data_IF_015525093397
#
_entry.id   IF_015525093397
#
_cell.length_a   1.000
_cell.length_b   1.000
_cell.length_c   1.000
_cell.angle_alpha   90.00
_cell.angle_beta   90.00
_cell.angle_gamma   90.00
#
_symmetry.space_group_name_H-M   'P 1'
#
loop_
_entity.id
_entity.type
_entity.pdbx_description
1 polymer ?
#
# COMPACT_ATOMS: atom_id res chain seq x y z
N UNK A 1 0.26 15.01 -12.20
CA UNK A 1 -0.26 15.27 -11.29
C UNK A 1 -0.71 16.99 -10.82
N UNK A 2 0.51 17.67 -10.86
CA UNK A 2 0.33 19.03 -10.72
C UNK A 2 -1.28 20.07 -10.65
N UNK A 3 -1.24 19.68 -11.85
CA UNK A 3 -2.83 19.80 -12.72
C UNK A 3 -4.24 19.44 -11.75
N UNK A 4 -4.15 18.29 -11.27
CA UNK A 4 -5.28 17.42 -10.75
C UNK A 4 -5.29 18.62 -9.34
N UNK A 5 -4.43 18.32 -8.52
CA UNK A 5 -4.55 18.94 -7.10
C UNK A 5 -5.34 20.42 -7.06
N UNK A 6 -4.75 21.20 -8.54
CA UNK A 6 -5.00 22.25 -8.35
C UNK A 6 -6.67 22.45 -9.05
N UNK A 7 -6.90 21.64 -9.57
CA UNK A 7 -8.00 21.50 -10.23
C UNK A 7 -9.44 20.88 -8.74
N UNK A 8 -8.62 20.46 -8.15
CA UNK A 8 -9.57 20.13 -7.17
C UNK A 8 -10.05 21.17 -6.04
N UNK A 9 -8.98 21.73 -6.02
CA UNK A 9 -8.39 23.23 -5.04
C UNK A 9 -9.65 24.39 -5.66
N UNK A 10 -9.33 24.70 -6.89
CA UNK A 10 -10.85 25.71 -7.32
C UNK A 10 -11.74 25.46 -7.21
N UNK A 11 -12.47 23.56 -7.47
CA UNK A 11 -13.37 23.14 -7.64
C UNK A 11 -14.38 23.04 -6.30
N UNK A 12 -13.68 22.87 -4.79
CA UNK A 12 -14.04 22.41 -3.89
C UNK A 12 -13.56 23.91 -2.98
N UNK A 13 -15.04 23.62 -2.10
CA UNK A 13 -15.22 24.92 -1.12
C UNK A 13 -13.92 24.67 0.55
N UNK A 14 -13.62 25.55 1.40
CA UNK A 14 -12.49 25.55 2.19
C UNK A 14 -13.13 24.42 3.27
N UNK A 15 -13.83 23.67 3.52
CA UNK A 15 -14.78 23.14 4.38
C UNK A 15 -14.04 21.62 4.08
N UNK A 16 -14.60 21.22 2.59
CA UNK A 16 -14.50 19.94 2.04
C UNK A 16 -12.78 19.15 2.21
N UNK A 17 -13.40 17.85 2.87
CA UNK A 17 -11.99 16.82 2.75
C UNK A 17 -11.39 16.58 1.85
N UNK A 18 -10.44 16.25 1.43
CA UNK A 18 -10.01 15.57 0.45
C UNK A 18 -9.09 14.56 0.41
N UNK A 19 -9.54 13.21 -0.35
CA UNK A 19 -8.91 11.80 0.05
C UNK A 19 -8.17 11.75 -1.31
N UNK A 20 -7.46 10.89 -1.65
CA UNK A 20 -7.20 10.21 -2.74
C UNK A 20 -6.92 8.55 -2.70
N UNK A 21 -6.90 7.81 -3.82
CA UNK A 21 -6.75 6.18 -4.10
C UNK A 21 -5.36 5.76 -4.41
N UNK A 22 -4.77 6.92 -5.07
CA UNK A 22 -2.98 6.41 -5.57
C UNK A 22 -2.44 5.23 -5.04
N UNK A 23 -2.02 4.71 -5.74
CA UNK A 23 -0.77 3.27 -5.24
C UNK A 23 0.30 3.94 -4.40
N UNK A 24 0.70 5.50 -4.58
CA UNK A 24 2.00 5.83 -4.28
C UNK A 24 1.81 7.15 -3.58
N UNK A 25 2.36 7.57 -2.43
CA UNK A 25 1.78 8.51 -1.60
C UNK A 25 2.72 9.88 -1.42
N UNK A 26 4.08 9.92 -1.33
CA UNK A 26 4.55 10.84 -1.54
C UNK A 26 4.43 12.17 -2.59
N UNK A 27 4.58 11.58 -4.00
CA UNK A 27 3.77 12.65 -5.06
C UNK A 27 2.81 13.38 -4.91
N UNK A 28 1.81 12.71 -4.27
CA UNK A 28 0.25 13.43 -4.17
C UNK A 28 0.51 13.86 -2.83
N UNK A 29 1.25 13.61 -2.09
CA UNK A 29 1.44 14.68 -1.09
C UNK A 29 1.90 15.96 -0.85
N UNK A 30 3.03 15.91 -1.91
CA UNK A 30 3.49 16.96 -2.55
C UNK A 30 2.70 18.01 -3.19
N UNK A 31 1.90 16.97 -4.46
CA UNK A 31 0.93 17.84 -5.05
C UNK A 31 -0.15 18.80 -4.48
N UNK A 32 -0.36 17.93 -3.55
CA UNK A 32 -1.52 18.66 -1.98
C UNK A 32 -1.03 19.83 -1.94
N UNK A 33 0.31 19.46 -1.31
CA UNK A 33 0.55 20.86 -0.55
C UNK A 33 0.95 22.00 -1.12
N UNK A 34 1.78 21.83 -2.67
CA UNK A 34 1.91 22.94 -3.55
C UNK A 34 0.46 23.60 -4.18
N UNK A 35 -0.58 22.85 -4.44
CA UNK A 35 -1.92 22.96 -4.31
C UNK A 35 -2.49 24.14 -3.20
N UNK A 36 -2.06 24.13 -1.92
CA UNK A 36 -2.43 24.41 -0.75
C UNK A 36 -3.42 23.37 -0.50
N UNK A 37 -3.57 22.64 -0.46
CA UNK A 37 -4.80 21.64 0.30
C UNK A 37 -4.15 20.93 1.41
N UNK A 38 -3.19 21.09 2.01
CA UNK A 38 -2.46 20.47 3.01
C UNK A 38 -3.32 20.31 4.43
N UNK A 39 -3.97 21.24 4.98
CA UNK A 39 -4.85 21.26 6.19
C UNK A 39 -6.06 20.54 5.98
N UNK A 40 -6.30 19.94 4.57
CA UNK A 40 -8.10 19.65 4.41
C UNK A 40 -7.45 18.08 3.22
N UNK A 41 -6.34 17.78 3.34
CA UNK A 41 -6.27 16.51 2.45
C UNK A 41 -5.59 15.28 3.47
N UNK A 42 -6.16 14.29 2.83
CA UNK A 42 -5.83 13.08 3.94
C UNK A 42 -5.72 12.21 2.52
N UNK A 43 -4.13 11.51 2.33
CA UNK A 43 -3.39 11.03 1.62
C UNK A 43 -4.46 9.43 1.95
N UNK A 44 -4.68 8.11 0.81
CA UNK A 44 -4.98 7.24 0.90
C UNK A 44 -4.84 6.40 -0.04
N UNK A 45 -5.16 4.83 0.22
CA UNK A 45 -4.08 3.87 -1.09
C UNK A 45 -5.26 2.64 -0.10
N UNK A 46 -6.46 2.21 -0.48
CA UNK A 46 -7.12 0.78 -0.70
C UNK A 46 -5.91 -0.13 -1.34
N UNK A 47 -6.03 -1.27 -0.38
CA UNK A 47 -4.89 -2.24 -1.02
C UNK A 47 -6.16 -3.20 -1.40
N UNK A 48 -6.88 -2.76 -2.42
CA UNK A 48 -7.79 -3.68 -3.28
C UNK A 48 -7.65 -3.81 -4.69
N UNK A 49 -6.09 -3.52 -5.04
CA UNK A 49 -6.34 -3.91 -6.41
C UNK A 49 -6.72 -4.85 -7.06
N UNK A 50 -7.11 -5.19 -8.78
CA UNK A 50 -7.58 -6.55 -9.29
C UNK A 50 -6.46 -6.21 -10.15
N UNK A 51 -6.55 -7.38 -11.01
CA UNK A 51 -6.37 -7.51 -12.29
C UNK A 51 -7.24 -6.60 -13.72
N UNK A 52 -8.31 -6.11 -13.33
CA UNK A 52 -9.30 -5.63 -13.77
C UNK A 52 -9.09 -4.30 -13.96
N UNK A 53 -9.97 -3.49 -14.39
CA UNK A 53 -10.07 -2.13 -14.66
C UNK A 53 -11.17 -1.52 -15.51
N UNK A 54 -11.59 -0.20 -15.22
CA UNK A 54 -13.16 0.01 -15.58
C UNK A 54 -13.96 0.20 -14.64
N UNK A 55 -14.94 0.96 -15.12
CA UNK A 55 -16.32 1.28 -14.46
C UNK A 55 -16.93 -0.56 -14.10
N UNK A 56 -17.05 -1.38 -15.41
CA UNK A 56 -17.50 -2.55 -15.02
C UNK A 56 -16.70 -3.60 -14.58
N UNK A 57 -15.73 -3.05 -13.42
CA UNK A 57 -14.64 -3.90 -12.69
C UNK A 57 -15.42 -3.37 -11.51
N UNK A 58 -15.79 -2.32 -11.17
CA UNK A 58 -16.65 -1.85 -10.09
C UNK A 58 -17.72 -3.36 -8.92
N UNK A 59 -16.86 -3.70 -7.32
CA UNK A 59 -17.52 -4.46 -6.94
C UNK A 59 -17.76 -3.75 -5.22
N UNK A 60 -19.00 -4.06 -4.98
CA UNK A 60 -20.01 -3.66 -3.48
C UNK A 60 -18.82 -4.20 -3.11
N UNK A 61 -18.33 -5.15 -2.49
CA UNK A 61 -17.43 -5.45 -1.47
C UNK A 61 -15.93 -5.53 -1.97
N UNK A 62 -15.38 -4.68 -2.32
CA UNK A 62 -13.94 -4.90 -3.08
C UNK A 62 -13.04 -4.60 -1.74
N UNK A 63 -13.50 -3.51 -0.78
CA UNK A 63 -13.16 -2.81 0.05
C UNK A 63 -13.07 -3.56 1.60
N UNK A 64 -13.81 -4.28 1.05
CA UNK A 64 -14.30 -5.28 2.77
C UNK A 64 -13.10 -6.16 3.29
N UNK A 65 -12.49 -6.12 4.03
CA UNK A 65 -11.43 -6.88 4.80
C UNK A 65 -9.86 -6.10 3.95
N UNK A 66 -10.09 -5.33 3.05
CA UNK A 66 -8.96 -4.99 2.55
C UNK A 66 -8.19 -3.97 3.37
N UNK A 67 -6.87 -3.76 3.54
CA UNK A 67 -5.95 -2.77 4.23
C UNK A 67 -6.33 -1.44 3.17
N UNK A 68 -6.66 -0.16 4.14
CA UNK A 68 -6.65 1.08 3.28
C UNK A 68 -5.62 1.46 4.50
N UNK A 69 -4.56 2.05 3.74
CA UNK A 69 -3.47 3.11 4.19
C UNK A 69 -4.15 4.64 3.84
N UNK A 70 -4.11 5.08 5.37
CA UNK A 70 -4.58 6.62 5.36
C UNK A 70 -3.24 7.46 6.05
N UNK A 71 -2.97 8.17 5.32
CA UNK A 71 -1.30 8.84 5.37
C UNK A 71 -1.70 10.17 6.46
N UNK A 72 -1.08 9.51 7.49
CA UNK A 72 -0.67 11.08 8.93
C UNK A 72 0.58 11.15 8.79
N UNK A 73 0.68 12.58 8.64
CA UNK A 73 1.59 13.21 8.55
C UNK A 73 1.48 14.94 9.86
N UNK A 74 2.91 15.41 10.18
CA UNK A 74 2.99 16.08 11.44
C UNK A 74 2.01 17.42 11.35
N UNK A 75 1.13 17.47 9.86
CA UNK A 75 0.56 19.06 9.66
C UNK A 75 -0.90 17.90 9.07
N UNK A 76 -1.20 16.68 9.45
CA UNK A 76 -2.40 16.30 9.10
C UNK A 76 -3.54 17.21 10.08
N UNK A 77 -4.70 17.11 10.02
CA UNK A 77 -5.94 17.73 10.44
C UNK A 77 -6.29 15.98 10.93
N UNK A 78 -6.14 15.93 12.35
CA UNK A 78 -6.76 14.28 12.71
C UNK A 78 -8.50 14.31 12.78
N UNK A 79 -9.54 15.27 12.96
CA UNK A 79 -10.53 15.78 12.43
C UNK A 79 -11.29 14.85 11.24
N UNK A 80 -10.55 15.62 10.80
CA UNK A 80 -10.75 14.96 8.78
C UNK A 80 -10.19 13.75 8.18
N UNK A 81 -8.85 13.43 9.18
CA UNK A 81 -8.21 11.85 9.45
C UNK A 81 -9.46 10.90 9.70
N UNK A 82 -9.76 11.21 11.00
CA UNK A 82 -10.90 10.37 11.84
C UNK A 82 -12.33 10.49 10.27
N UNK A 83 -12.90 11.22 10.00
CA UNK A 83 -13.63 11.53 9.09
C UNK A 83 -13.74 10.11 8.23
N UNK A 84 -12.15 10.09 7.01
CA UNK A 84 -11.53 9.19 5.99
C UNK A 84 -11.83 7.93 6.88
N UNK A 85 -11.42 8.05 7.85
CA UNK A 85 -11.15 6.45 8.36
C UNK A 85 -12.46 5.82 8.64
N UNK A 86 -13.49 6.52 9.17
CA UNK A 86 -14.62 6.13 9.87
C UNK A 86 -15.26 5.84 8.01
N UNK A 87 -15.47 6.44 7.21
CA UNK A 87 -15.72 5.95 5.56
C UNK A 87 -15.45 4.78 5.47
N UNK A 88 -14.20 4.96 5.72
CA UNK A 88 -13.35 3.53 4.92
C UNK A 88 -13.27 2.43 6.25
N UNK A 89 -13.69 2.52 7.07
CA UNK A 89 -13.73 1.11 8.29
C UNK A 89 -15.36 1.29 7.88
N UNK A 90 -16.73 1.80 7.70
CA UNK A 90 -17.62 1.64 7.25
C UNK A 90 -17.90 0.67 5.37
N UNK A 91 -16.62 0.76 5.46
CA UNK A 91 -16.62 0.14 4.10
C UNK A 91 -16.15 -1.14 4.23
N UNK A 92 -16.18 -1.45 5.05
CA UNK A 92 -15.38 -2.94 5.82
C UNK A 92 -14.00 -2.78 5.38
N UNK A 93 -13.32 -1.55 5.39
CA UNK A 93 -11.82 -1.80 4.90
C UNK A 93 -10.88 -1.64 6.82
N UNK A 94 -10.18 -2.18 6.20
CA UNK A 94 -9.22 -2.20 7.83
C UNK A 94 -8.34 -0.86 7.91
N UNK A 95 -8.13 0.07 8.29
CA UNK A 95 -7.62 1.63 8.55
C UNK A 95 -6.22 1.39 8.94
N UNK A 96 -4.89 1.52 7.88
CA UNK A 96 -3.25 1.13 8.75
C UNK A 96 -2.76 2.85 8.51
N UNK A 97 -2.58 3.06 9.34
CA UNK A 97 -1.82 4.51 9.62
C UNK A 97 -0.65 4.48 9.50
N UNK A 98 0.20 4.95 8.04
CA UNK A 98 1.44 5.36 8.09
C UNK A 98 1.56 6.59 7.65
N UNK A 99 3.18 6.92 7.49
CA UNK A 99 3.32 8.39 6.82
C UNK A 99 3.43 8.03 5.05
N UNK A 100 3.11 9.21 4.44
CA UNK A 100 3.15 9.00 3.06
C UNK A 100 4.61 8.30 2.71
N UNK A 101 5.83 8.62 3.04
CA UNK A 101 7.02 7.96 3.25
C UNK A 101 7.16 6.74 3.16
N UNK A 102 6.56 6.34 4.41
CA UNK A 102 6.64 4.79 5.45
C UNK A 102 5.88 3.81 4.43
N UNK A 103 4.54 4.68 3.89
CA UNK A 103 3.60 3.84 2.67
C UNK A 103 4.00 3.80 1.60
N UNK A 104 5.47 4.15 0.74
CA UNK A 104 6.11 4.38 -0.03
C UNK A 104 7.10 3.03 -0.11
N UNK A 105 7.71 2.96 1.05
CA UNK A 105 8.89 2.20 1.20
C UNK A 105 7.89 0.73 1.29
N UNK A 106 7.20 0.61 1.99
CA UNK A 106 6.65 -0.52 1.72
C UNK A 106 5.86 -1.38 0.36
N UNK A 107 5.17 -0.39 -0.07
CA UNK A 107 4.44 -0.88 -0.85
C UNK A 107 5.89 -1.23 -2.31
N UNK A 108 6.78 -0.44 -2.17
CA UNK A 108 8.25 -0.66 -3.16
C UNK A 108 8.46 -2.47 -2.85
N UNK A 109 8.41 -2.86 -1.66
CA UNK A 109 8.69 -4.21 -1.12
C UNK A 109 7.45 -5.02 -2.17
N UNK A 110 6.35 -4.87 -1.20
CA UNK A 110 5.18 -5.48 -1.34
C UNK A 110 4.27 -5.84 -2.22
N UNK A 111 4.56 -4.90 -3.36
CA UNK A 111 4.07 -4.67 -4.28
C UNK A 111 4.46 -4.33 -5.54
N UNK A 112 5.54 -3.48 -5.60
CA UNK A 112 6.39 -2.79 -7.03
C UNK A 112 7.52 -3.60 -7.28
N UNK A 113 7.99 -4.34 -6.10
CA UNK A 113 9.25 -5.25 -6.56
C UNK A 113 9.24 -6.91 -6.79
N UNK A 114 7.72 -7.48 -6.29
CA UNK A 114 6.90 -7.86 -7.07
C UNK A 114 6.79 -7.98 -8.36
N UNK A 115 6.32 -7.32 -9.47
CA UNK A 115 6.15 -6.94 -10.49
C UNK A 115 7.31 -6.53 -11.37
N UNK A 116 8.68 -6.44 -10.93
CA UNK A 116 9.55 -6.31 -11.49
C UNK A 116 10.57 -7.72 -11.66
N UNK A 117 10.36 -8.10 -10.75
CA UNK A 117 10.55 -9.99 -10.34
C UNK A 117 9.81 -10.70 -10.65
N UNK A 118 8.47 -10.61 -11.61
CA UNK A 118 7.56 -11.38 -12.41
C UNK A 118 8.39 -10.82 -13.44
N UNK A 119 8.39 -9.61 -13.65
CA UNK A 119 9.19 -9.56 -15.58
C UNK A 119 10.17 -9.87 -15.82
N UNK A 120 11.09 -10.01 -15.06
CA UNK A 120 12.63 -10.32 -14.49
C UNK A 120 12.57 -11.82 -15.09
N UNK A 121 11.99 -12.33 -14.02
CA UNK A 121 11.32 -14.27 -13.85
C UNK A 121 11.57 -14.52 -15.62
N UNK A 122 10.38 -13.85 -16.06
CA UNK A 122 9.66 -14.31 -17.38
C UNK A 122 10.63 -13.81 -18.08
N UNK A 123 11.67 -12.87 -18.34
CA UNK A 123 12.61 -12.78 -19.33
C UNK A 123 13.54 -13.46 -19.18
N UNK A 124 14.11 -13.63 -18.17
CA UNK A 124 14.96 -14.95 -17.94
C UNK A 124 14.77 -16.45 -18.27
N UNK A 125 13.58 -16.48 -18.27
CA UNK A 125 13.05 -17.73 -19.14
C UNK A 125 12.96 -17.79 -20.26
N UNK A 126 12.29 -16.84 -20.84
CA UNK A 126 12.13 -16.60 -22.25
C UNK A 126 13.67 -16.66 -23.26
N UNK A 127 14.75 -15.46 -22.23
CA UNK A 127 16.16 -16.12 -22.91
C UNK A 127 16.73 -17.46 -23.10
N UNK A 128 16.10 -18.47 -22.06
CA UNK A 128 16.49 -19.93 -22.53
C UNK A 128 16.03 -20.83 -23.30
N UNK A 129 14.88 -20.25 -24.21
CA UNK A 129 14.40 -20.30 -25.32
C UNK A 129 13.07 -21.23 -24.81
N UNK A 130 12.48 -21.65 -26.43
CA UNK A 130 11.73 -22.45 -26.73
C UNK A 130 11.01 -23.69 -25.49
N UNK A 131 11.90 -24.59 -25.18
CA UNK A 131 11.73 -25.53 -23.96
C UNK A 131 11.76 -25.28 -22.93
N UNK A 132 12.05 -24.03 -22.03
CA UNK A 132 11.70 -23.77 -21.14
C UNK A 132 10.69 -23.42 -20.73
N UNK A 133 9.88 -22.53 -21.68
CA UNK A 133 8.23 -22.40 -21.87
C UNK A 133 7.42 -23.20 -21.74
N UNK A 134 7.70 -24.18 -22.76
CA UNK A 134 7.33 -25.46 -22.93
C UNK A 134 7.18 -26.20 -21.57
N UNK A 135 8.44 -26.08 -20.90
CA UNK A 135 8.64 -27.51 -19.43
C UNK A 135 8.18 -26.42 -18.10
N UNK A 136 7.49 -24.95 -18.17
CA UNK A 136 7.03 -23.94 -17.65
C UNK A 136 5.80 -24.58 -16.75
N UNK A 137 5.96 -24.69 -15.15
CA UNK A 137 5.09 -25.57 -14.68
C UNK A 137 3.88 -24.47 -13.90
N UNK A 138 3.11 -24.49 -12.61
CA UNK A 138 2.53 -23.73 -11.82
C UNK A 138 3.92 -23.43 -10.54
N UNK A 139 5.00 -23.05 -10.66
CA UNK A 139 6.09 -22.24 -10.25
C UNK A 139 6.40 -21.00 -10.99
N UNK A 140 7.02 -21.48 -11.99
CA UNK A 140 6.59 -20.26 -13.24
C UNK A 140 5.42 -19.51 -13.27
N UNK A 141 4.54 -20.21 -13.50
CA UNK A 141 3.19 -18.93 -13.60
C UNK A 141 2.75 -18.59 -12.73
N UNK A 142 3.03 -18.78 -11.27
CA UNK A 142 2.52 -18.13 -9.95
C UNK A 142 3.71 -16.63 -9.83
N UNK A 143 4.79 -17.18 -10.54
CA UNK A 143 6.08 -16.36 -9.66
C UNK A 143 5.83 -15.12 -11.04
N UNK A 144 5.53 -15.96 -11.99
CA UNK A 144 5.29 -14.88 -13.16
C UNK A 144 3.42 -13.84 -13.62
N UNK A 145 2.55 -14.09 -12.57
CA UNK A 145 1.23 -14.25 -12.35
C UNK A 145 1.28 -12.39 -12.33
N UNK A 146 1.45 -11.69 -11.80
CA UNK A 146 1.51 -10.31 -11.91
C UNK A 146 2.20 -9.55 -13.16
N UNK A 147 2.86 -10.23 -14.06
CA UNK A 147 3.51 -9.73 -15.29
C UNK A 147 2.44 -9.86 -16.39
N UNK A 148 1.45 -10.31 -16.09
CA UNK A 148 0.13 -10.05 -16.78
C UNK A 148 -0.65 -9.03 -17.07
N UNK A 149 -0.52 -7.97 -16.24
CA UNK A 149 -0.88 -6.63 -15.94
C UNK A 149 -0.51 -5.86 -16.87
N UNK A 150 -1.38 -5.00 -17.08
CA UNK A 150 -0.48 -3.61 -18.07
C UNK A 150 0.58 -3.23 -17.54
N UNK A 151 1.04 -3.38 -18.58
CA UNK A 151 2.80 -2.89 -18.28
C UNK A 151 3.16 -1.30 -17.57
N UNK A 152 1.75 -0.45 -18.27
CA UNK A 152 1.78 1.05 -18.17
C UNK A 152 1.48 1.36 -16.55
N UNK A 153 0.59 0.37 -15.92
CA UNK A 153 0.70 0.62 -14.03
C UNK A 153 1.87 0.26 -13.42
N UNK A 154 2.44 -1.10 -13.93
CA UNK A 154 3.66 -1.33 -13.20
C UNK A 154 4.49 -0.54 -13.49
N UNK A 155 4.99 0.53 -15.00
CA UNK A 155 6.11 1.17 -15.26
C UNK A 155 5.66 2.95 -14.17
N UNK A 156 4.14 3.22 -14.28
CA UNK A 156 3.79 4.03 -13.49
C UNK A 156 4.31 4.20 -11.87
N UNK A 157 4.07 2.98 -11.78
CA UNK A 157 4.31 3.05 -9.99
C UNK A 157 5.27 2.81 -9.78
N UNK A 158 6.48 2.08 -10.43
CA UNK A 158 8.26 1.86 -10.07
C UNK A 158 8.54 3.54 -11.09
N UNK A 159 8.03 3.98 -11.36
CA UNK A 159 8.51 5.35 -11.66
C UNK A 159 7.99 6.58 -10.99
N UNK A 160 6.95 6.33 -10.37
CA UNK A 160 6.56 7.39 -9.13
C UNK A 160 7.54 7.08 -7.87
N UNK A 161 7.83 5.55 -7.40
CA UNK A 161 8.11 5.75 -6.30
C UNK A 161 9.52 5.03 -6.41
N UNK A 162 10.50 5.84 -7.62
CA UNK A 162 11.78 4.86 -8.25
C UNK A 162 12.80 4.55 -7.08
N UNK A 163 13.41 5.55 -6.09
CA UNK A 163 13.99 5.74 -5.44
C UNK A 163 13.99 4.39 -4.11
N UNK A 164 12.56 4.59 -3.54
CA UNK A 164 12.08 3.06 -2.65
C UNK A 164 12.15 1.99 -3.29
N UNK A 165 12.27 1.76 -4.72
CA UNK A 165 12.05 1.05 -5.92
C UNK A 165 13.60 0.20 -6.15
N UNK A 166 14.25 1.42 -5.96
CA UNK A 166 15.90 0.54 -6.15
C UNK A 166 16.41 0.32 -5.09
N UNK A 167 15.85 1.09 -3.63
CA UNK A 167 16.28 0.30 -2.40
C UNK A 167 15.83 -1.32 -2.45
N UNK A 168 14.80 -1.16 -2.86
CA UNK A 168 14.22 -2.80 -2.70
C UNK A 168 14.62 -3.80 -3.51
N UNK A 169 15.18 -3.49 -5.12
CA UNK A 169 15.76 -4.48 -5.98
C UNK A 169 17.19 -4.52 -5.21
N UNK A 170 17.97 -3.43 -4.95
CA UNK A 170 19.05 -4.05 -4.19
C UNK A 170 19.00 -4.60 -2.80
N UNK A 171 18.10 -4.64 -2.18
CA UNK A 171 17.94 -5.56 -0.78
C UNK A 171 17.66 -7.15 -1.37
N UNK A 172 16.83 -7.00 -2.64
CA UNK A 172 16.85 -8.42 -3.23
C UNK A 172 17.59 -8.86 -3.78
N UNK A 173 18.67 -8.10 -4.37
CA UNK A 173 19.97 -8.84 -4.96
C UNK A 173 20.97 -9.64 -4.06
N UNK A 174 20.83 -8.52 -2.71
CA UNK A 174 21.79 -8.89 -1.62
C UNK A 174 21.29 -10.40 -1.56
N UNK A 175 19.94 -10.68 -1.12
CA UNK A 175 19.16 -11.85 -0.67
C UNK A 175 19.56 -13.10 -1.50
N UNK A 176 19.59 -12.87 -3.29
CA UNK A 176 20.30 -13.60 -4.03
C UNK A 176 21.57 -14.32 -4.27
N UNK A 177 22.27 -13.18 -4.16
CA UNK A 177 23.35 -13.58 -4.14
C UNK A 177 24.39 -13.96 -3.12
N UNK A 178 23.59 -14.17 -1.90
CA UNK A 178 23.99 -15.13 -0.28
C UNK A 178 24.89 -16.39 -1.13
N UNK A 179 25.45 -16.90 -0.41
CA UNK A 179 26.20 -18.20 -0.89
C UNK A 179 25.23 -19.39 -0.56
N UNK A 180 24.80 -19.16 1.00
CA UNK A 180 23.65 -20.55 1.60
C UNK A 180 22.57 -19.68 0.96
N UNK A 181 22.12 -20.91 -0.34
CA UNK A 181 20.98 -21.24 -0.45
C UNK A 181 19.85 -21.71 0.10
N UNK A 182 20.30 -22.46 1.09
CA UNK A 182 19.13 -23.33 1.90
C UNK A 182 19.01 -22.22 2.99
N UNK A 183 19.29 -21.52 3.77
CA UNK A 183 18.70 -20.38 4.31
C UNK A 183 17.79 -19.39 4.06
N UNK A 184 18.01 -18.89 2.46
CA UNK A 184 17.35 -17.87 1.88
C UNK A 184 15.87 -19.04 2.00
N UNK A 185 16.16 -20.07 1.08
CA UNK A 185 14.51 -21.26 1.08
C UNK A 185 14.34 -21.30 2.62
N UNK A 186 14.98 -21.33 3.57
CA UNK A 186 14.04 -21.60 4.72
C UNK A 186 13.71 -20.60 5.28
N UNK A 187 14.47 -18.92 5.13
CA UNK A 187 13.54 -17.94 5.65
C UNK A 187 12.42 -17.63 4.99
N UNK A 188 12.23 -17.93 3.40
CA UNK A 188 10.99 -17.70 2.59
C UNK A 188 10.13 -18.48 3.10
N UNK A 189 10.53 -19.74 3.00
CA UNK A 189 9.49 -20.47 3.70
C UNK A 189 8.75 -20.32 4.77
N UNK A 190 9.42 -19.89 6.12
CA UNK A 190 9.19 -19.46 7.35
C UNK A 190 8.17 -18.60 7.15
N UNK A 191 8.67 -17.33 6.21
CA UNK A 191 7.51 -16.06 6.21
C UNK A 191 6.40 -16.08 5.46
N UNK A 192 6.24 -17.10 4.53
CA UNK A 192 5.23 -17.45 3.45
C UNK A 192 4.05 -18.47 4.23
N UNK A 193 4.71 -19.03 5.23
CA UNK A 193 3.53 -19.90 5.85
C UNK A 193 2.79 -19.01 7.10
N UNK A 194 3.72 -18.37 7.33
CA UNK A 194 3.46 -17.20 8.70
C UNK A 194 2.38 -16.19 8.00
N UNK A 195 2.06 -15.71 6.74
CA UNK A 195 1.12 -14.38 6.61
C UNK A 195 0.33 -15.32 5.57
N UNK A 196 -0.85 -14.15 5.85
CA UNK A 196 -1.29 -13.24 6.79
C UNK A 196 -1.01 -13.62 8.04
N UNK A 197 0.07 -12.72 9.21
CA UNK A 197 -0.25 -13.10 10.97
C UNK A 197 -1.70 -13.26 11.46
N UNK A 198 -2.17 -13.76 12.88
CA UNK A 198 -3.02 -13.82 12.96
C UNK A 198 -3.34 -12.41 13.20
N UNK A 199 -4.57 -12.19 13.60
CA UNK A 199 -5.19 -10.60 13.76
C UNK A 199 -5.07 -10.11 15.60
N UNK A 200 -3.98 -9.01 15.72
CA UNK A 200 -3.96 -8.77 16.97
C UNK A 200 -5.03 -8.53 17.61
N UNK A 201 -4.80 -8.40 19.19
CA UNK A 201 -6.54 -8.04 20.18
C UNK A 201 -6.87 -7.08 19.72
N UNK A 202 -8.37 -6.97 19.38
CA UNK A 202 -9.33 -5.60 19.90
C UNK A 202 -9.05 -4.63 20.98
N UNK A 203 -8.81 -3.87 20.87
CA UNK A 203 -8.40 -3.10 22.02
C UNK A 203 -9.13 -1.75 21.61
N UNK A 204 -9.67 -0.58 22.59
CA UNK A 204 -10.39 0.47 22.93
C UNK A 204 -9.49 1.68 23.19
N UNK A 205 -9.13 2.25 22.29
CA UNK A 205 -8.27 3.61 22.60
C UNK A 205 -9.07 5.08 22.58
N UNK A 206 -9.26 5.65 23.80
CA UNK A 206 -9.72 7.03 23.32
C UNK A 206 -8.92 7.86 22.77
N UNK A 207 -9.61 9.15 22.50
CA UNK A 207 -9.07 10.20 21.79
C UNK A 207 -8.06 11.20 22.50
N UNK A 208 -7.25 11.64 22.05
CA UNK A 208 -6.40 12.15 23.14
C UNK A 208 -5.33 12.81 22.30
N UNK A 209 -4.36 13.59 23.13
CA UNK A 209 -4.00 14.99 22.13
C UNK A 209 -2.35 13.82 21.39
N UNK A 210 -2.28 12.99 21.76
CA UNK A 210 -0.99 11.93 21.58
C UNK A 210 -1.43 11.15 20.10
N UNK A 211 -2.54 10.98 19.99
CA UNK A 211 -3.13 10.03 18.95
C UNK A 211 -2.47 10.24 17.63
N UNK A 212 -1.94 10.90 17.19
CA UNK A 212 -1.04 11.00 15.80
C UNK A 212 0.09 10.23 16.08
N UNK A 213 1.05 10.02 17.47
CA UNK A 213 2.20 9.10 17.53
C UNK A 213 1.39 7.69 17.51
N UNK A 214 0.24 7.71 18.41
CA UNK A 214 -0.20 6.36 19.09
C UNK A 214 -0.22 5.93 17.24
N UNK A 215 -1.30 6.49 16.89
CA UNK A 215 -1.61 5.97 15.17
C UNK A 215 -0.46 5.51 14.07
N UNK A 216 0.58 6.47 14.08
CA UNK A 216 1.98 5.68 13.29
C UNK A 216 2.79 4.26 14.35
N UNK A 217 2.64 4.84 15.57
CA UNK A 217 3.43 3.47 16.36
C UNK A 217 2.64 2.26 15.85
N UNK A 218 1.19 2.27 16.19
CA UNK A 218 -0.23 1.29 15.46
C UNK A 218 0.27 0.42 14.45
N UNK A 219 0.29 1.06 13.04
CA UNK A 219 0.57 0.73 11.77
C UNK A 219 2.43 0.14 11.62
N UNK A 220 3.19 0.62 12.37
CA UNK A 220 4.64 0.31 12.14
C UNK A 220 4.78 -1.18 12.90
N UNK A 221 4.01 -1.30 13.98
CA UNK A 221 3.88 -2.48 14.46
C UNK A 221 2.69 -3.94 13.72
N UNK A 222 2.13 -3.41 12.48
CA UNK A 222 1.36 -3.84 11.96
C UNK A 222 -0.17 -4.09 12.52
N UNK A 223 -0.48 -2.86 13.23
CA UNK A 223 -2.13 -2.85 13.71
C UNK A 223 -2.79 -1.59 13.07
N UNK A 224 -4.08 -1.65 12.52
CA UNK A 224 -5.15 -0.95 12.68
C UNK A 224 -6.49 -0.88 13.02
N UNK A 225 -6.84 0.16 12.39
CA UNK A 225 -8.07 0.31 13.06
C UNK A 225 -9.58 -0.17 12.21
N UNK A 226 -10.11 -0.76 12.86
CA UNK A 226 -11.54 -1.55 12.92
C UNK A 226 -12.79 -0.63 12.79
N UNK A 227 -12.64 0.55 13.55
CA UNK A 227 -14.11 1.16 13.48
C UNK A 227 -13.73 2.90 14.29
N UNK A 228 -14.14 3.67 13.83
CA UNK A 228 -13.92 5.17 14.51
C UNK A 228 -15.28 5.24 15.06
N UNK A 229 -15.39 5.40 16.62
CA UNK A 229 -16.23 5.57 17.71
C UNK A 229 -16.92 6.89 17.90
N UNK A 230 -17.26 7.39 18.47
CA UNK A 230 -17.90 8.59 18.64
C UNK A 230 -16.80 9.71 19.71
N UNK A 231 -15.98 8.86 21.13
CA UNK A 231 -15.05 9.32 22.00
C UNK A 231 -14.03 8.28 21.51
N UNK A 232 -13.61 7.19 21.10
CA UNK A 232 -12.74 6.03 20.96
C UNK A 232 -12.52 5.60 19.29
N UNK A 233 -10.94 5.40 19.05
CA UNK A 233 -11.07 4.11 18.40
C UNK A 233 -10.90 2.89 18.54
N UNK A 234 -11.75 1.67 17.79
CA UNK A 234 -11.35 0.21 17.95
C UNK A 234 -10.15 0.14 17.11
N UNK A 235 -9.61 -0.58 17.76
CA UNK A 235 -8.33 -0.73 17.41
C UNK A 235 -7.66 -2.19 17.29
N UNK A 236 -6.94 -2.77 16.26
CA UNK A 236 -6.65 -3.86 16.51
C UNK A 236 -4.63 -3.73 16.47
N UNK A 237 -4.60 -4.10 18.09
CA UNK A 237 -3.39 -3.40 18.51
C UNK A 237 -2.12 -5.34 18.70
N UNK A 238 -1.05 -4.96 18.30
CA UNK A 238 0.06 -6.32 18.64
C UNK A 238 0.15 -5.93 19.91
N UNK A 239 0.33 -4.98 20.78
CA UNK A 239 1.08 -4.64 21.87
C UNK A 239 2.51 -3.58 21.41
#
# INVERSE_FOLDING_TARGET
MANAAATVRSVTGSAATVTDVASVKSPILAAARDAGLAGRFVGGHPMAGTEHSGFAAGDAGLLAGAAWVLCVEPDTDLDRWLGVAALATGLGARVVPATAAEHDEAVARISHLPHLLAAGVATVAAAAGPLALRLAAGSFRDATRVAAADPSLATAMCALNADAVETAVQALGQQLTKPDRAALIDAGHRIRVGWPPAPPPLVRWPLHADLRDRLLALGRRGGWVEAVLPDRLAVRDPG
#
